data_IF_153903132873
#
_entry.id   IF_153903132873
#
_cell.length_a   1.000
_cell.length_b   1.000
_cell.length_c   1.000
_cell.angle_alpha   90.00
_cell.angle_beta   90.00
_cell.angle_gamma   90.00
#
_symmetry.space_group_name_H-M   'P 1'
#
loop_
_entity.id
_entity.type
_entity.pdbx_description
1 polymer ?
#
# COMPACT_ATOMS: atom_id res chain seq x y z
N UNK A 1 23.85 44.92 -49.95
CA UNK A 1 24.96 43.71 -50.43
C UNK A 1 24.75 42.73 -50.18
N UNK A 2 24.39 41.88 -50.88
CA UNK A 2 23.81 40.92 -50.76
C UNK A 2 25.08 39.59 -50.72
N UNK A 3 25.41 39.07 -49.79
CA UNK A 3 26.01 37.78 -49.99
C UNK A 3 25.65 36.75 -50.26
N UNK A 4 25.66 36.28 -51.70
CA UNK A 4 25.29 34.96 -52.40
C UNK A 4 26.12 34.35 -51.98
N UNK A 5 25.62 33.30 -50.46
CA UNK A 5 26.88 31.74 -50.87
C UNK A 5 26.35 30.51 -51.57
N UNK A 6 27.59 30.54 -52.54
CA UNK A 6 27.10 29.19 -53.54
C UNK A 6 27.62 28.29 -52.54
N UNK A 7 27.17 27.49 -51.95
CA UNK A 7 27.04 25.79 -51.46
C UNK A 7 27.29 25.03 -52.25
N UNK A 8 28.35 24.66 -52.26
CA UNK A 8 28.78 22.92 -53.28
C UNK A 8 28.16 21.77 -52.74
N UNK A 9 27.59 21.42 -53.42
CA UNK A 9 27.42 19.90 -53.39
C UNK A 9 27.70 18.84 -52.04
N UNK A 10 29.29 19.14 -52.36
CA UNK A 10 30.72 18.77 -51.53
C UNK A 10 30.10 19.28 -49.75
N UNK A 11 30.12 20.70 -49.84
CA UNK A 11 29.86 21.02 -48.45
C UNK A 11 28.20 20.71 -47.70
N UNK A 12 27.65 20.40 -48.45
CA UNK A 12 26.49 20.19 -47.83
C UNK A 12 26.66 18.99 -47.33
N UNK A 13 27.06 17.94 -48.14
CA UNK A 13 27.95 16.43 -47.69
C UNK A 13 28.28 16.39 -46.33
N UNK A 14 29.55 17.32 -46.13
CA UNK A 14 29.91 17.76 -44.83
C UNK A 14 29.71 18.48 -43.97
N UNK A 15 28.75 19.12 -44.51
CA UNK A 15 28.14 19.41 -42.88
C UNK A 15 27.15 18.59 -42.32
N UNK A 16 26.32 17.69 -43.72
CA UNK A 16 25.49 16.65 -42.99
C UNK A 16 26.29 15.63 -42.52
N UNK A 17 27.15 15.24 -42.61
CA UNK A 17 28.26 14.03 -42.11
C UNK A 17 28.82 14.69 -40.51
N UNK A 18 29.17 15.98 -40.59
CA UNK A 18 29.53 16.95 -39.23
C UNK A 18 28.21 16.77 -38.38
N UNK A 19 27.18 17.07 -38.98
CA UNK A 19 25.76 17.47 -38.18
C UNK A 19 25.20 15.85 -37.31
N UNK A 20 25.31 14.81 -38.43
CA UNK A 20 25.45 13.51 -38.27
C UNK A 20 26.55 12.75 -37.03
N UNK A 21 27.53 13.29 -36.57
CA UNK A 21 28.34 12.91 -35.78
C UNK A 21 28.19 13.72 -34.46
N UNK A 22 27.33 14.69 -34.48
CA UNK A 22 26.81 15.58 -33.07
C UNK A 22 26.04 14.46 -32.22
N UNK A 23 25.27 13.69 -32.81
CA UNK A 23 23.85 13.59 -32.26
C UNK A 23 24.59 11.80 -30.86
N UNK A 24 25.46 11.71 -30.94
CA UNK A 24 26.04 10.97 -29.62
C UNK A 24 27.11 10.73 -28.68
N UNK A 25 26.22 12.13 -27.50
CA UNK A 25 26.35 11.76 -26.54
C UNK A 25 25.13 12.62 -25.29
N UNK A 26 23.71 11.91 -25.41
CA UNK A 26 23.18 12.14 -24.78
C UNK A 26 22.68 10.66 -23.49
N UNK A 27 23.86 11.62 -22.19
CA UNK A 27 23.81 10.42 -20.91
C UNK A 27 22.38 10.50 -20.49
N UNK A 28 21.95 9.45 -20.91
CA UNK A 28 20.54 9.06 -20.37
C UNK A 28 21.09 8.59 -19.05
N UNK A 29 20.42 9.19 -17.94
CA UNK A 29 20.92 8.32 -16.31
C UNK A 29 19.69 7.37 -16.50
N UNK A 30 19.81 6.18 -17.00
CA UNK A 30 19.20 5.00 -16.20
C UNK A 30 18.72 4.66 -15.19
N UNK A 31 18.09 5.93 -14.45
CA UNK A 31 17.26 5.70 -13.13
C UNK A 31 15.78 5.72 -13.03
N UNK A 32 15.42 4.47 -12.85
CA UNK A 32 15.67 3.10 -11.73
C UNK A 32 17.03 2.37 -12.95
N UNK A 33 17.56 1.37 -12.37
CA UNK A 33 19.20 0.85 -13.33
C UNK A 33 18.25 -0.37 -13.65
N UNK A 34 18.50 -1.56 -14.18
CA UNK A 34 18.09 -2.68 -14.70
C UNK A 34 17.47 -3.21 -13.89
N UNK A 35 16.01 -3.65 -14.12
CA UNK A 35 14.87 -4.34 -13.00
C UNK A 35 14.27 -3.33 -11.72
N UNK A 36 14.29 -1.99 -12.25
CA UNK A 36 13.39 -0.82 -11.70
C UNK A 36 14.48 -0.67 -10.34
N UNK A 37 15.69 -1.05 -10.02
CA UNK A 37 16.15 -0.85 -8.89
C UNK A 37 17.07 0.25 -8.43
N UNK A 38 16.66 1.16 -7.44
CA UNK A 38 17.43 2.18 -6.96
C UNK A 38 18.41 1.84 -6.31
N UNK A 39 19.73 2.71 -6.52
CA UNK A 39 20.87 2.72 -5.89
C UNK A 39 21.10 3.94 -5.44
N UNK A 40 21.14 3.96 -4.21
CA UNK A 40 21.68 5.57 -3.32
C UNK A 40 22.70 5.40 -2.33
N UNK A 41 23.76 6.33 -2.14
CA UNK A 41 24.23 6.64 -1.39
C UNK A 41 23.42 7.45 -0.05
N UNK A 42 23.31 7.38 0.74
CA UNK A 42 23.24 7.96 1.97
C UNK A 42 24.52 8.02 3.53
N UNK A 43 24.93 9.66 3.39
CA UNK A 43 25.40 10.10 3.98
C UNK A 43 25.67 9.63 5.45
N UNK A 44 26.97 9.17 5.89
CA UNK A 44 26.07 8.19 7.36
C UNK A 44 26.30 9.35 8.59
N UNK A 45 26.43 10.72 8.69
CA UNK A 45 26.69 11.23 9.80
C UNK A 45 25.17 12.30 9.82
N UNK A 46 24.40 12.50 8.91
CA UNK A 46 23.18 12.96 8.75
C UNK A 46 22.03 12.88 7.68
N UNK A 47 22.17 11.22 7.13
CA UNK A 47 21.19 10.71 6.68
C UNK A 47 20.83 11.31 5.32
N UNK A 48 21.79 12.45 4.98
CA UNK A 48 20.85 13.07 3.44
C UNK A 48 21.50 12.02 1.99
N UNK A 49 20.67 11.71 1.22
CA UNK A 49 20.43 10.66 0.59
C UNK A 49 20.86 10.96 -1.15
N UNK A 50 21.77 10.88 -2.10
CA UNK A 50 22.16 10.94 -3.49
C UNK A 50 21.93 9.39 -3.99
N UNK A 51 20.94 10.01 -5.24
CA UNK A 51 20.62 8.84 -5.99
C UNK A 51 22.34 8.55 -7.02
N UNK A 52 22.70 7.36 -7.52
CA UNK A 52 23.57 6.86 -7.91
C UNK A 52 23.36 5.75 -9.23
N UNK A 53 24.61 5.92 -10.67
CA UNK A 53 23.98 4.92 -11.48
C UNK A 53 25.52 4.14 -11.37
N UNK A 54 25.29 3.00 -10.65
CA UNK A 54 26.57 2.09 -11.11
C UNK A 54 26.94 1.87 -12.08
N UNK A 55 25.92 2.04 -13.12
CA UNK A 55 26.90 1.60 -14.81
C UNK A 55 27.60 2.55 -15.57
N UNK A 56 27.52 4.04 -14.67
CA UNK A 56 28.40 5.15 -14.83
C UNK A 56 29.89 4.51 -14.84
N UNK A 57 31.00 4.78 -15.32
CA UNK A 57 32.44 4.94 -15.28
C UNK A 57 32.53 5.26 -13.58
N UNK A 58 33.98 4.64 -13.30
CA UNK A 58 34.56 4.50 -11.26
C UNK A 58 34.91 5.80 -11.73
N UNK A 59 35.20 6.46 -12.15
CA UNK A 59 35.82 8.07 -12.52
C UNK A 59 34.60 9.11 -11.86
N UNK A 60 33.46 8.75 -12.19
CA UNK A 60 32.46 9.47 -12.09
C UNK A 60 31.63 9.26 -10.67
N UNK A 61 31.65 10.44 -9.38
CA UNK A 61 30.96 10.39 -8.36
C UNK A 61 29.83 10.24 -8.59
N UNK A 62 28.68 9.97 -9.09
CA UNK A 62 27.87 9.07 -9.45
C UNK A 62 27.44 7.74 -9.57
N UNK A 63 28.77 7.34 -9.81
CA UNK A 63 28.74 5.61 -9.91
C UNK A 63 28.60 4.77 -8.84
N UNK A 64 29.71 5.59 -7.41
CA UNK A 64 29.83 4.85 -6.44
C UNK A 64 29.66 5.80 -5.08
N UNK A 65 29.47 4.86 -4.00
CA UNK A 65 29.55 5.41 -2.48
C UNK A 65 30.62 6.18 -2.27
N UNK A 66 31.16 6.75 -1.45
CA UNK A 66 32.25 7.58 -0.58
C UNK A 66 32.38 6.48 0.60
N UNK A 67 33.69 6.65 1.17
CA UNK A 67 34.19 6.25 2.75
C UNK A 67 32.83 6.74 3.46
N UNK A 68 32.36 7.84 3.32
CA UNK A 68 31.74 8.48 4.52
C UNK A 68 29.86 8.22 4.34
N UNK A 69 29.59 7.37 3.29
CA UNK A 69 28.62 6.68 3.02
C UNK A 69 28.00 5.30 2.83
N UNK A 70 26.84 5.14 3.00
CA UNK A 70 26.22 3.51 2.78
C UNK A 70 25.26 3.10 1.81
N UNK A 71 26.09 2.45 0.51
CA UNK A 71 24.94 1.91 0.08
C UNK A 71 23.45 1.07 0.39
N UNK A 72 22.77 2.15 -0.22
CA UNK A 72 21.24 1.16 -0.47
C UNK A 72 20.61 0.86 -1.64
N UNK A 73 19.50 -0.01 -1.77
CA UNK A 73 19.19 -0.38 -3.00
C UNK A 73 18.05 -0.43 -2.70
N UNK A 74 16.75 -0.96 -3.55
CA UNK A 74 15.11 -0.45 -3.20
C UNK A 74 14.82 -0.79 -4.76
N UNK A 75 13.59 -1.76 -4.81
CA UNK A 75 12.98 -1.84 -6.14
C UNK A 75 11.87 -0.93 -6.12
N UNK A 76 11.82 -0.32 -7.31
CA UNK A 76 9.97 0.60 -7.69
C UNK A 76 9.02 -0.55 -7.14
N UNK A 77 8.76 -1.12 -7.24
CA UNK A 77 7.74 -1.58 -6.69
C UNK A 77 8.38 -2.45 -5.20
N UNK A 78 7.30 -1.85 -3.95
CA UNK A 78 7.60 -3.02 -3.19
C UNK A 78 7.44 -4.62 -3.12
N UNK A 79 8.06 -5.58 -2.42
CA UNK A 79 7.38 -7.17 -2.34
C UNK A 79 6.17 -7.23 -2.23
N UNK A 80 5.33 -8.26 -2.96
CA UNK A 80 4.20 -8.88 -2.79
C UNK A 80 4.03 -9.03 -1.19
N UNK A 81 3.29 -8.30 -0.38
CA UNK A 81 2.36 -8.62 1.20
C UNK A 81 2.55 -10.42 0.93
N UNK A 82 2.37 -11.07 2.09
CA UNK A 82 2.72 -12.53 2.58
C UNK A 82 0.87 -12.65 2.08
N UNK A 83 0.92 -13.90 2.04
CA UNK A 83 -0.79 -14.82 1.61
C UNK A 83 -1.31 -14.48 3.44
N UNK A 84 -2.55 -14.09 3.11
CA UNK A 84 -3.26 -13.92 4.21
C UNK A 84 -3.51 -15.58 4.78
N UNK A 85 -3.38 -15.08 6.11
CA UNK A 85 -3.41 -17.02 7.36
C UNK A 85 -4.76 -17.69 6.53
N UNK A 86 -5.26 -18.80 6.42
CA UNK A 86 -6.13 -19.79 6.03
C UNK A 86 -6.66 -19.50 7.30
N UNK A 87 -8.20 -19.23 6.91
CA UNK A 87 -9.57 -18.91 8.05
C UNK A 87 -8.82 -20.58 8.76
N UNK A 88 -9.88 -19.89 9.72
CA UNK A 88 -9.76 -21.16 11.04
C UNK A 88 -10.85 -22.89 10.30
N UNK A 89 -11.13 -23.77 10.34
CA UNK A 89 -12.04 -24.45 9.94
C UNK A 89 -13.38 -23.81 10.83
N UNK A 90 -14.53 -24.26 9.86
CA UNK A 90 -16.09 -24.04 10.64
C UNK A 90 -16.13 -24.89 12.28
N UNK A 91 -16.69 -25.09 13.10
CA UNK A 91 -16.90 -26.06 14.02
C UNK A 91 -17.74 -27.33 13.32
N UNK A 92 -17.79 -28.65 13.65
CA UNK A 92 -18.94 -29.70 13.28
C UNK A 92 -20.16 -29.01 13.73
N UNK A 93 -21.21 -29.57 12.93
CA UNK A 93 -22.76 -29.20 13.13
C UNK A 93 -23.24 -29.79 14.30
N UNK A 94 -24.54 -29.11 14.19
CA UNK A 94 -25.20 -29.83 16.00
C UNK A 94 -25.37 -31.35 15.58
N UNK A 95 -25.24 -32.23 16.09
CA UNK A 95 -26.04 -33.81 16.64
C UNK A 95 -27.48 -33.54 15.52
N UNK A 96 -27.81 -34.62 14.79
CA UNK A 96 -29.03 -34.29 14.38
C UNK A 96 -29.75 -34.64 15.62
N UNK A 97 -31.12 -33.88 15.44
CA UNK A 97 -32.38 -34.14 16.58
C UNK A 97 -32.39 -35.69 16.09
N UNK A 98 -33.01 -36.38 17.93
CA UNK A 98 -33.36 -37.78 18.43
C UNK A 98 -34.44 -38.14 16.89
N UNK A 99 -34.29 -39.27 16.53
CA UNK A 99 -35.65 -40.27 15.85
C UNK A 99 -37.03 -39.83 16.15
N UNK A 100 -37.77 -39.14 16.46
CA UNK A 100 -39.42 -39.53 16.49
C UNK A 100 -39.13 -41.10 16.96
N UNK A 101 -39.71 -41.44 18.61
CA UNK A 101 -39.93 -42.86 18.44
C UNK A 101 -40.43 -43.97 17.57
N UNK A 102 -40.71 -44.52 16.90
CA UNK A 102 -41.72 -45.37 15.73
C UNK A 102 -42.68 -45.75 16.46
N UNK A 103 -43.86 -46.02 15.72
CA UNK A 103 -44.85 -46.66 16.11
C UNK A 103 -44.98 -47.67 15.58
N UNK A 104 -45.21 -48.74 16.27
CA UNK A 104 -44.67 -50.35 15.49
C UNK A 104 -45.51 -50.69 14.13
N UNK A 105 -44.26 -50.38 13.35
CA UNK A 105 -45.22 -51.55 11.45
C UNK A 105 -44.46 -51.04 10.81
N UNK A 106 -43.85 -52.98 10.42
CA UNK A 106 -43.56 -52.77 8.99
C UNK A 106 -41.93 -52.12 8.38
N UNK A 107 -40.57 -53.51 8.31
CA UNK A 107 -39.89 -53.09 7.36
C UNK A 107 -39.34 -52.30 7.05
N UNK A 108 -38.73 -50.90 7.07
CA UNK A 108 -38.37 -49.44 6.01
C UNK A 108 -37.66 -50.06 4.41
N UNK A 109 -37.78 -49.04 3.33
CA UNK A 109 -37.68 -49.43 2.17
C UNK A 109 -36.19 -48.74 2.31
N UNK A 110 -34.53 -49.54 1.85
CA UNK A 110 -33.62 -48.90 1.67
C UNK A 110 -33.50 -47.12 1.82
N UNK A 111 -33.23 -46.01 2.44
CA UNK A 111 -32.92 -45.20 2.46
C UNK A 111 -31.75 -44.93 1.08
N UNK A 112 -32.24 -43.79 0.70
CA UNK A 112 -31.58 -43.25 -0.79
C UNK A 112 -30.42 -42.70 -0.11
N UNK A 113 -29.20 -43.15 -1.29
CA UNK A 113 -27.81 -42.16 -1.23
C UNK A 113 -28.54 -40.57 -0.92
N UNK A 114 -27.38 -40.20 -0.12
CA UNK A 114 -27.56 -38.50 0.55
C UNK A 114 -27.07 -37.46 -0.96
N UNK A 115 -27.28 -36.60 -1.33
CA UNK A 115 -26.98 -35.65 -2.42
C UNK A 115 -25.57 -35.39 -2.19
N UNK A 116 -24.73 -35.31 -2.84
CA UNK A 116 -23.30 -34.56 -2.93
C UNK A 116 -23.57 -32.62 -1.78
N UNK A 117 -22.72 -32.70 -1.24
CA UNK A 117 -22.63 -31.25 -0.60
C UNK A 117 -22.64 -30.64 -1.72
N UNK A 118 -23.66 -29.58 -1.78
CA UNK A 118 -23.36 -28.36 -3.10
C UNK A 118 -22.26 -27.47 -1.87
N UNK A 119 -21.32 -26.82 -2.75
CA UNK A 119 -20.45 -25.89 -2.59
C UNK A 119 -21.22 -24.48 -2.18
N UNK A 120 -20.33 -23.99 -1.03
CA UNK A 120 -21.03 -22.71 -0.47
C UNK A 120 -20.48 -21.28 -1.05
N UNK A 121 -19.59 -21.64 -2.12
CA UNK A 121 -18.94 -20.81 -2.83
C UNK A 121 -19.66 -21.05 -4.39
N UNK A 122 -19.88 -19.65 -4.84
CA UNK A 122 -19.84 -20.12 -6.74
C UNK A 122 -18.44 -19.74 -7.45
N UNK A 123 -18.75 -20.63 -8.47
CA UNK A 123 -17.54 -19.86 -9.81
C UNK A 123 -16.72 -18.64 -9.40
N UNK A 124 -17.41 -17.55 -9.38
CA UNK A 124 -17.07 -16.17 -9.46
C UNK A 124 -16.95 -15.83 -7.59
N UNK A 125 -16.61 -16.45 -6.78
CA UNK A 125 -16.12 -16.47 -5.01
C UNK A 125 -17.57 -15.74 -4.45
N UNK A 126 -18.43 -15.62 -5.29
CA UNK A 126 -19.81 -14.90 -4.19
C UNK A 126 -20.58 -16.27 -3.68
N UNK A 127 -21.19 -15.91 -2.22
CA UNK A 127 -21.47 -16.90 -1.27
C UNK A 127 -22.96 -17.70 -2.55
N UNK A 128 -23.08 -19.01 -2.26
CA UNK A 128 -24.26 -19.74 -3.16
C UNK A 128 -25.06 -19.51 -2.30
N UNK A 129 -25.73 -19.10 -0.95
CA UNK A 129 -26.64 -18.97 -0.32
C UNK A 129 -26.33 -18.04 0.96
N UNK A 130 -27.36 -17.16 1.55
CA UNK A 130 -27.68 -16.97 3.00
C UNK A 130 -27.10 -17.36 4.26
N UNK A 131 -27.71 -18.73 3.59
CA UNK A 131 -26.96 -19.36 5.09
C UNK A 131 -25.46 -20.26 4.78
N UNK A 132 -24.71 -19.78 3.83
CA UNK A 132 -23.14 -19.53 3.72
C UNK A 132 -22.56 -18.59 4.22
N UNK A 133 -23.19 -17.95 5.10
CA UNK A 133 -22.35 -16.59 5.75
C UNK A 133 -22.00 -17.11 7.18
N UNK A 134 -21.14 -17.34 7.62
CA UNK A 134 -20.73 -18.00 9.03
C UNK A 134 -20.94 -17.15 10.27
N UNK A 135 -21.23 -17.46 11.14
CA UNK A 135 -21.42 -16.53 12.08
C UNK A 135 -20.80 -15.22 12.46
N UNK A 136 -21.17 -14.36 12.67
CA UNK A 136 -20.29 -12.88 13.10
C UNK A 136 -19.03 -13.32 13.87
N UNK A 137 -18.06 -13.31 13.26
CA UNK A 137 -16.93 -13.06 14.59
C UNK A 137 -17.02 -12.55 15.63
N UNK A 138 -15.90 -13.40 16.34
CA UNK A 138 -15.90 -12.29 17.94
C UNK A 138 -15.50 -10.72 17.51
N UNK A 139 -16.36 -9.93 18.44
CA UNK A 139 -15.66 -8.50 18.60
C UNK A 139 -14.54 -8.52 18.74
N UNK A 140 -13.38 -7.75 17.70
CA UNK A 140 -12.32 -7.32 17.27
C UNK A 140 -11.75 -6.25 18.98
N UNK A 141 -10.58 -6.34 19.29
CA UNK A 141 -10.19 -5.77 20.17
C UNK A 141 -10.69 -4.27 20.39
N UNK A 142 -11.60 -3.58 20.89
CA UNK A 142 -12.08 -2.82 20.92
C UNK A 142 -10.85 -1.02 20.06
N UNK A 143 -11.27 -0.51 19.48
CA UNK A 143 -10.64 0.51 18.87
C UNK A 143 -10.18 1.32 19.62
N UNK A 144 -11.62 1.93 20.18
CA UNK A 144 -11.69 3.02 21.42
C UNK A 144 -10.68 2.42 22.93
N UNK A 145 -9.77 3.56 23.20
CA UNK A 145 -8.92 3.11 23.96
C UNK A 145 -7.73 2.63 24.13
N UNK A 146 -7.63 2.30 22.42
CA UNK A 146 -5.89 1.50 21.94
C UNK A 146 -5.25 2.90 21.74
N UNK A 147 -3.85 2.78 22.34
CA UNK A 147 -2.93 3.69 22.22
C UNK A 147 -2.38 4.12 20.75
N UNK A 148 -2.12 5.25 20.43
CA UNK A 148 -2.18 6.23 19.11
C UNK A 148 -0.76 6.97 19.31
N UNK A 149 -0.10 6.95 18.03
CA UNK A 149 0.83 8.10 18.35
C UNK A 149 0.50 9.32 17.17
N UNK A 150 1.22 10.55 17.32
CA UNK A 150 0.67 11.28 16.04
C UNK A 150 2.39 11.29 15.75
N UNK A 151 2.49 12.36 14.62
CA UNK A 151 3.83 12.25 13.89
C UNK A 151 5.12 13.18 14.77
N UNK A 152 4.06 14.20 15.49
CA UNK A 152 4.93 15.24 16.38
C UNK A 152 5.36 14.54 17.91
N UNK A 153 5.29 12.83 18.15
CA UNK A 153 6.00 12.65 18.85
C UNK A 153 4.68 12.37 20.01
N UNK A 154 3.49 12.69 20.15
CA UNK A 154 2.62 13.02 20.99
C UNK A 154 2.17 11.59 21.16
N UNK A 155 1.62 10.94 22.18
CA UNK A 155 1.30 9.55 22.84
C UNK A 155 -0.41 10.10 22.96
N UNK A 156 -1.19 8.95 22.83
CA UNK A 156 -2.71 9.20 23.08
C UNK A 156 -3.66 7.94 23.24
N UNK A 157 -4.82 8.28 23.26
CA UNK A 157 -5.79 6.77 23.23
C UNK A 157 -7.08 7.11 22.16
N UNK A 158 -7.22 6.42 21.75
CA UNK A 158 -7.93 6.52 20.40
C UNK A 158 -9.73 6.94 20.63
N UNK A 159 -10.22 7.59 20.32
CA UNK A 159 -11.71 7.82 20.93
C UNK A 159 -12.06 8.04 19.16
N UNK A 160 -13.75 8.16 19.87
CA UNK A 160 -14.58 7.39 19.14
C UNK A 160 -15.88 8.78 18.94
N UNK A 161 -16.79 9.29 18.02
CA UNK A 161 -17.94 9.83 17.85
C UNK A 161 -18.68 9.76 16.56
N UNK A 162 -20.09 9.58 17.17
CA UNK A 162 -20.98 9.20 15.80
C UNK A 162 -21.73 10.69 15.78
N UNK A 163 -21.75 11.25 14.40
CA UNK A 163 -22.42 12.47 14.13
C UNK A 163 -23.86 12.04 14.00
N UNK A 164 -24.85 12.89 14.01
CA UNK A 164 -26.55 12.69 13.94
C UNK A 164 -26.63 12.33 12.52
N UNK A 165 -25.85 12.39 11.39
CA UNK A 165 -26.07 12.18 10.24
C UNK A 165 -25.23 10.28 9.43
N UNK A 166 -24.65 9.84 10.92
CA UNK A 166 -24.23 8.53 11.12
C UNK A 166 -22.89 8.71 10.45
N UNK A 167 -21.80 9.61 10.40
CA UNK A 167 -20.79 9.50 10.10
C UNK A 167 -20.18 9.09 11.50
N UNK A 168 -18.71 8.27 11.79
CA UNK A 168 -17.90 7.41 12.88
C UNK A 168 -17.10 8.05 12.32
N UNK A 169 -16.39 9.14 13.35
CA UNK A 169 -14.71 9.60 13.60
C UNK A 169 -14.24 9.02 14.13
N UNK A 170 -12.79 8.51 14.20
CA UNK A 170 -12.12 8.44 15.27
C UNK A 170 -11.01 9.16 15.23
N UNK A 171 -10.51 9.63 16.36
CA UNK A 171 -9.23 10.17 16.85
C UNK A 171 -8.75 9.72 17.83
N UNK A 172 -7.08 10.10 17.53
CA UNK A 172 -6.18 10.27 18.60
C UNK A 172 -6.21 11.51 19.46
N UNK A 173 -6.69 11.23 21.16
CA UNK A 173 -6.70 12.43 21.94
C UNK A 173 -5.09 11.64 23.06
N UNK A 174 -4.66 12.82 23.08
CA UNK A 174 -3.15 12.92 23.81
C UNK A 174 -2.57 13.48 24.10
N UNK A 175 -1.60 14.05 25.48
CA UNK A 175 -0.53 14.95 25.74
C UNK A 175 0.12 15.20 24.43
N UNK A 176 0.02 15.55 23.50
CA UNK A 176 1.24 16.48 22.51
C UNK A 176 2.37 16.84 23.55
N UNK A 177 3.23 16.16 23.73
CA UNK A 177 4.74 16.70 24.33
C UNK A 177 4.79 17.81 23.79
N UNK A 178 4.56 18.98 24.62
CA UNK A 178 5.24 20.67 24.40
C UNK A 178 6.49 20.30 23.53
N UNK A 179 6.88 20.31 22.62
CA UNK A 179 8.28 20.24 21.88
C UNK A 179 8.60 20.08 20.52
N UNK A 180 8.14 21.23 20.21
CA UNK A 180 8.77 21.49 18.85
C UNK A 180 8.27 22.61 18.02
N UNK A 181 8.72 23.82 18.21
CA UNK A 181 7.91 25.66 17.72
C UNK A 181 7.57 25.58 16.59
N UNK A 182 7.16 24.44 15.45
CA UNK A 182 6.48 23.94 13.99
C UNK A 182 5.08 24.70 14.47
N UNK A 183 5.00 25.27 13.24
CA UNK A 183 3.44 26.09 13.36
C UNK A 183 2.23 24.73 12.85
N UNK A 184 2.47 23.23 12.41
CA UNK A 184 2.09 22.87 11.61
C UNK A 184 2.16 21.33 12.31
N UNK A 185 1.40 20.12 12.91
CA UNK A 185 1.49 19.52 13.61
C UNK A 185 0.79 18.31 12.65
N UNK A 186 0.58 18.03 11.93
CA UNK A 186 -0.20 17.49 10.70
C UNK A 186 0.92 16.90 9.65
N UNK A 187 0.47 15.72 9.89
CA UNK A 187 1.63 14.68 8.74
C UNK A 187 1.21 15.72 7.18
N UNK A 188 2.10 15.46 6.64
CA UNK A 188 2.08 16.28 4.61
C UNK A 188 3.12 15.12 3.99
N UNK A 189 1.95 13.90 3.04
CA UNK A 189 0.81 14.58 3.01
C UNK A 189 -0.55 13.72 4.01
N UNK A 190 -1.35 13.97 4.08
CA UNK A 190 -2.39 13.20 4.97
C UNK A 190 -2.83 11.71 4.35
N UNK A 191 -3.00 10.61 5.19
CA UNK A 191 -3.22 9.16 4.70
C UNK A 191 -4.43 8.82 3.67
N UNK A 192 -4.61 8.90 2.73
CA UNK A 192 -5.35 8.43 2.01
C UNK A 192 -6.01 7.07 2.45
N UNK A 193 -7.82 6.91 2.34
CA UNK A 193 -8.37 5.83 2.05
C UNK A 193 -9.64 5.65 2.04
N UNK A 194 -10.09 4.41 1.05
CA UNK A 194 -11.07 4.24 -0.09
C UNK A 194 -12.12 4.92 0.06
N UNK A 195 -12.56 4.54 1.38
CA UNK A 195 -14.00 4.92 1.75
C UNK A 195 -14.39 6.16 2.92
N UNK A 196 -12.92 6.63 3.54
CA UNK A 196 -12.87 7.66 4.81
C UNK A 196 -12.36 8.83 4.52
N UNK A 197 -12.68 10.11 5.06
CA UNK A 197 -12.37 11.24 4.59
C UNK A 197 -11.65 11.69 5.75
N UNK A 198 -9.81 11.53 5.56
CA UNK A 198 -9.19 11.87 7.08
C UNK A 198 -8.86 13.69 6.72
N UNK A 199 -9.28 14.62 7.88
CA UNK A 199 -8.32 15.65 8.19
C UNK A 199 -7.79 16.00 9.71
N UNK A 200 -6.94 16.73 9.54
CA UNK A 200 -6.39 17.01 10.61
C UNK A 200 -5.99 18.60 11.09
N UNK A 201 -6.37 19.13 12.20
CA UNK A 201 -6.02 19.98 12.87
C UNK A 201 -4.45 20.31 13.08
N UNK A 202 -4.22 21.41 12.38
CA UNK A 202 -2.67 22.33 12.81
C UNK A 202 -2.30 22.48 13.60
N UNK A 203 -3.12 22.60 14.60
CA UNK A 203 -3.14 23.54 15.57
C UNK A 203 -2.92 22.57 17.02
N UNK A 204 -3.76 21.63 16.75
CA UNK A 204 -3.77 20.42 17.98
C UNK A 204 -3.24 19.16 17.39
N UNK A 205 -2.49 19.01 16.14
CA UNK A 205 -2.12 17.97 15.41
C UNK A 205 -2.82 16.88 15.53
N UNK A 206 -4.49 16.84 16.10
CA UNK A 206 -5.61 15.66 15.99
C UNK A 206 -5.95 15.84 14.45
N UNK A 207 -5.87 13.86 14.40
CA UNK A 207 -5.75 13.42 13.02
C UNK A 207 -6.96 13.11 13.40
N UNK A 208 -8.27 13.19 12.63
CA UNK A 208 -9.70 12.44 12.34
C UNK A 208 -9.65 11.84 11.13
N UNK A 209 -10.58 10.41 11.14
CA UNK A 209 -10.59 9.65 10.07
C UNK A 209 -12.23 9.45 9.97
N UNK A 210 -12.75 10.06 9.13
CA UNK A 210 -14.71 10.02 8.70
C UNK A 210 -14.84 8.81 7.85
N UNK A 211 -15.49 7.28 8.15
CA UNK A 211 -15.78 7.10 6.97
C UNK A 211 -17.25 7.36 6.77
N UNK A 212 -16.88 7.49 5.38
CA UNK A 212 -18.12 7.71 4.55
C UNK A 212 -19.49 6.73 4.78
N UNK A 213 -20.39 7.13 5.12
CA UNK A 213 -21.59 5.69 4.99
C UNK A 213 -22.25 5.28 3.11
N UNK A 214 -21.51 4.51 3.08
CA UNK A 214 -21.62 3.66 2.04
C UNK A 214 -23.60 3.62 1.56
#
# INVERSE_FOLDING_TARGET
MGVHVRITRKRVAVLVVLAALVSAAVAYATIPGTGGVYSVCMLKSVGTVRLIDPSLPASNLMSHCTSLETLMTWNERGQKGDQGIQGIAGKDGAPGKDGKDGTNGTNGTVGKDGENGTSCVNADGTLAAPACRGPEGPAGPGLVGSPCSVPSGGSGVVEMSVAANGAISLTCSGSIGGGGGGTDLCPNPLPTYENAVTACDSTTGVVSVTCLAG
#
